data_IF_236339034041
#
_entry.id   IF_236339034041
#
_cell.length_a   1.000
_cell.length_b   1.000
_cell.length_c   1.000
_cell.angle_alpha   90.00
_cell.angle_beta   90.00
_cell.angle_gamma   90.00
#
_symmetry.space_group_name_H-M   'P 1'
#
loop_
_entity.id
_entity.type
_entity.pdbx_description
1 polymer ?
#
# COMPACT_ATOMS: atom_id res chain seq x y z
N UNK A 1 -17.22 -52.67 -38.49
CA UNK A 1 -17.46 -53.14 -37.58
C UNK A 1 -18.05 -52.21 -35.96
N UNK A 2 -19.40 -52.70 -35.33
CA UNK A 2 -19.61 -52.84 -33.79
C UNK A 2 -18.56 -51.54 -32.94
N UNK A 3 -19.28 -51.06 -31.92
CA UNK A 3 -20.92 -51.21 -31.35
C UNK A 3 -20.77 -50.17 -30.01
N UNK A 4 -21.87 -49.97 -29.63
CA UNK A 4 -22.14 -49.22 -28.60
C UNK A 4 -21.14 -48.92 -27.76
N UNK A 5 -21.50 -47.92 -26.34
CA UNK A 5 -21.93 -47.83 -25.43
C UNK A 5 -21.56 -46.09 -24.64
N UNK A 6 -22.68 -45.69 -24.22
CA UNK A 6 -23.20 -45.08 -23.02
C UNK A 6 -23.37 -45.85 -21.82
N UNK A 7 -22.81 -45.32 -20.42
CA UNK A 7 -22.84 -45.41 -19.58
C UNK A 7 -22.57 -44.22 -18.64
N UNK A 8 -23.71 -43.54 -17.93
CA UNK A 8 -23.74 -42.64 -16.86
C UNK A 8 -23.40 -43.93 -15.55
N UNK A 9 -23.34 -43.01 -14.76
CA UNK A 9 -23.65 -42.54 -13.70
C UNK A 9 -23.07 -41.55 -12.27
N UNK A 10 -23.99 -40.92 -11.90
CA UNK A 10 -24.48 -39.95 -11.01
C UNK A 10 -23.61 -40.52 -9.30
N UNK A 11 -22.70 -39.62 -9.01
CA UNK A 11 -22.53 -39.96 -7.15
C UNK A 11 -22.18 -38.59 -7.14
N UNK A 12 -23.38 -37.45 -6.84
CA UNK A 12 -22.94 -36.35 -5.62
C UNK A 12 -22.69 -36.71 -4.42
N UNK A 13 -21.84 -36.60 -3.71
CA UNK A 13 -21.64 -36.64 -2.23
C UNK A 13 -21.36 -34.93 -1.39
N UNK A 14 -22.48 -34.43 -0.93
CA UNK A 14 -22.47 -33.65 -0.02
C UNK A 14 -22.16 -34.21 1.41
N UNK A 15 -21.49 -33.87 1.94
CA UNK A 15 -20.98 -33.65 3.60
C UNK A 15 -20.58 -32.11 3.93
N UNK A 16 -21.56 -31.04 4.09
CA UNK A 16 -22.21 -31.55 5.46
C UNK A 16 -21.33 -31.02 6.31
N UNK A 17 -21.49 -29.74 6.72
CA UNK A 17 -20.78 -28.84 7.94
C UNK A 17 -21.72 -29.26 9.25
N UNK A 18 -20.53 -29.25 10.55
CA UNK A 18 -20.55 -28.42 11.55
C UNK A 18 -19.16 -28.24 12.17
N UNK A 19 -18.54 -27.19 13.10
CA UNK A 19 -17.44 -27.25 13.70
C UNK A 19 -17.24 -27.25 15.07
N UNK A 20 -15.92 -28.01 15.16
CA UNK A 20 -15.50 -28.43 16.47
C UNK A 20 -14.91 -27.41 16.96
N UNK A 21 -14.99 -26.95 17.88
CA UNK A 21 -15.02 -26.28 19.15
C UNK A 21 -13.46 -26.49 19.58
N UNK A 22 -13.13 -25.12 20.07
CA UNK A 22 -11.89 -24.67 21.10
C UNK A 22 -10.34 -25.40 21.01
N UNK A 23 -9.35 -24.66 20.40
CA UNK A 23 -7.90 -24.49 20.91
C UNK A 23 -7.56 -23.03 21.36
N UNK A 24 -7.03 -22.68 22.36
CA UNK A 24 -6.88 -21.31 22.63
C UNK A 24 -5.56 -21.36 22.09
N UNK A 25 -5.62 -20.48 21.48
CA UNK A 25 -3.82 -19.63 21.15
C UNK A 25 -4.13 -17.99 22.25
N UNK A 26 -3.30 -18.19 23.18
CA UNK A 26 -2.80 -16.74 23.80
C UNK A 26 -2.41 -16.04 22.61
N UNK A 27 -2.69 -14.57 22.85
CA UNK A 27 -1.77 -13.88 22.08
C UNK A 27 -0.53 -13.37 22.34
N UNK A 28 0.47 -13.97 22.22
CA UNK A 28 2.20 -13.46 22.85
C UNK A 28 1.74 -12.20 22.79
N UNK A 29 2.15 -11.17 23.23
CA UNK A 29 2.12 -9.49 24.11
C UNK A 29 2.63 -9.19 23.12
N UNK A 30 2.32 -8.20 22.38
CA UNK A 30 3.30 -7.47 21.77
C UNK A 30 3.64 -5.99 22.41
N UNK A 31 4.89 -5.25 22.58
CA UNK A 31 5.03 -4.40 24.07
C UNK A 31 4.50 -2.56 23.41
N UNK A 32 3.35 -2.91 24.43
CA UNK A 32 2.50 -1.48 24.23
C UNK A 32 3.13 -0.64 24.16
N UNK A 33 3.75 0.51 23.30
CA UNK A 33 3.77 1.71 23.89
C UNK A 33 3.16 2.89 24.89
N UNK A 34 3.55 3.37 25.89
CA UNK A 34 2.75 4.02 26.37
C UNK A 34 1.49 5.56 25.85
N UNK A 35 0.44 5.49 26.07
CA UNK A 35 -0.41 6.54 25.69
C UNK A 35 -0.09 7.59 26.13
N UNK A 36 0.04 8.39 25.06
CA UNK A 36 0.13 10.11 25.17
C UNK A 36 -0.59 10.35 25.75
N UNK A 37 -0.78 11.24 26.85
CA UNK A 37 -1.67 11.54 28.20
C UNK A 37 -2.10 12.84 27.23
N UNK A 38 -3.59 12.67 26.41
CA UNK A 38 -4.01 13.78 26.17
C UNK A 38 -5.21 13.53 27.44
N UNK A 39 -4.94 14.94 28.26
CA UNK A 39 -5.76 15.65 29.04
C UNK A 39 -7.26 15.67 28.86
N UNK A 40 -8.21 14.83 29.39
CA UNK A 40 -9.55 14.91 29.36
C UNK A 40 -10.08 15.65 30.50
N UNK A 41 -10.67 16.92 30.27
CA UNK A 41 -11.45 17.65 30.89
C UNK A 41 -12.65 16.82 31.73
N UNK A 42 -13.00 16.84 33.06
CA UNK A 42 -13.98 16.23 33.63
C UNK A 42 -15.52 16.60 33.10
N UNK A 43 -16.64 15.03 32.63
CA UNK A 43 -17.32 15.42 32.16
C UNK A 43 -17.85 15.46 30.79
N UNK A 44 -16.90 15.19 29.92
CA UNK A 44 -17.10 14.78 28.74
C UNK A 44 -17.51 13.23 28.11
N UNK A 45 -18.56 12.74 27.72
CA UNK A 45 -19.12 11.29 27.42
C UNK A 45 -18.18 10.91 26.53
N UNK A 46 -17.35 9.48 26.75
CA UNK A 46 -16.77 8.96 25.58
C UNK A 46 -17.42 9.49 24.06
N UNK A 47 -16.64 9.78 23.08
CA UNK A 47 -16.96 9.94 21.64
C UNK A 47 -16.51 8.75 21.53
N UNK A 48 -17.81 8.03 21.16
CA UNK A 48 -17.97 6.56 20.59
C UNK A 48 -16.89 6.42 19.28
N UNK A 49 -16.43 5.38 19.24
CA UNK A 49 -15.63 5.63 17.25
C UNK A 49 -16.22 6.39 16.29
N UNK A 50 -15.89 7.53 16.34
CA UNK A 50 -16.24 8.44 14.86
C UNK A 50 -15.69 7.64 13.87
N UNK A 51 -16.56 7.44 13.03
CA UNK A 51 -16.08 6.61 11.58
C UNK A 51 -15.27 7.82 11.54
N UNK A 52 -13.85 6.77 10.61
CA UNK A 52 -12.64 7.67 9.71
C UNK A 52 -13.59 8.59 8.85
N UNK A 53 -13.51 9.60 8.21
CA UNK A 53 -13.69 10.75 7.18
C UNK A 53 -13.39 9.66 5.97
N UNK A 54 -14.83 9.63 5.51
CA UNK A 54 -13.96 8.85 4.01
C UNK A 54 -12.87 9.26 3.24
N UNK A 55 -12.03 8.18 3.64
CA UNK A 55 -10.66 8.50 2.90
C UNK A 55 -11.38 7.99 1.30
N UNK A 56 -10.66 9.62 0.31
CA UNK A 56 -11.85 9.65 -0.85
C UNK A 56 -10.44 9.15 -2.02
N UNK A 57 -9.47 9.17 -0.97
CA UNK A 57 -8.03 8.47 -2.32
C UNK A 57 -7.60 7.66 -2.32
N UNK A 58 -8.67 6.68 -1.35
CA UNK A 58 -9.41 4.91 -1.45
C UNK A 58 -10.55 5.01 -2.52
N UNK A 59 -10.24 4.47 -3.92
CA UNK A 59 -11.19 4.05 -4.55
C UNK A 59 -11.64 2.87 -3.85
N UNK A 60 -13.55 2.97 -3.69
CA UNK A 60 -14.34 2.26 -3.07
C UNK A 60 -14.46 0.37 -3.65
N UNK A 61 -13.60 0.48 -4.95
CA UNK A 61 -14.12 -0.70 -6.15
C UNK A 61 -13.23 -0.75 -7.12
N UNK A 62 -12.94 -2.10 -7.62
CA UNK A 62 -12.18 -2.32 -8.89
C UNK A 62 -12.57 -2.97 -10.00
N UNK A 63 -12.42 -1.94 -11.42
CA UNK A 63 -12.39 -2.64 -12.11
C UNK A 63 -11.32 -3.03 -12.88
N UNK A 64 -11.40 -4.76 -13.48
CA UNK A 64 -9.45 -5.09 -14.22
C UNK A 64 -10.22 -5.09 -15.49
N UNK A 65 -9.11 -4.07 -16.94
CA UNK A 65 -9.72 -4.72 -17.62
C UNK A 65 -8.30 -5.28 -18.45
N UNK A 66 -8.02 -5.97 -19.77
CA UNK A 66 -7.18 -6.70 -20.15
C UNK A 66 -6.63 -5.35 -21.26
N UNK A 67 -5.96 -4.55 -21.78
CA UNK A 67 -5.34 -4.18 -23.08
C UNK A 67 -4.43 -4.86 -23.86
N UNK A 68 -4.08 -4.96 -24.87
CA UNK A 68 -3.35 -5.07 -26.06
C UNK A 68 -2.30 -3.89 -25.48
N UNK A 69 -1.18 -4.66 -25.83
CA UNK A 69 -0.23 -4.00 -25.66
C UNK A 69 0.29 -2.57 -26.60
N UNK A 70 -0.42 -2.52 -27.72
CA UNK A 70 -0.27 -1.01 -28.01
C UNK A 70 -1.03 -0.25 -27.92
N UNK A 71 -2.30 -0.56 -27.19
CA UNK A 71 -3.32 0.49 -26.52
C UNK A 71 -2.78 0.32 -25.15
N UNK A 72 -2.14 -0.23 -24.28
CA UNK A 72 -1.25 0.42 -23.50
C UNK A 72 -0.05 1.08 -23.35
N UNK A 73 0.13 1.03 -24.56
CA UNK A 73 2.07 2.37 -24.95
C UNK A 73 0.92 3.62 -25.55
N UNK A 74 -0.53 3.51 -25.88
CA UNK A 74 -1.11 4.85 -25.99
C UNK A 74 -1.90 5.12 -25.20
N UNK A 75 -1.82 4.69 -23.94
CA UNK A 75 -2.73 5.02 -22.88
C UNK A 75 -1.57 5.61 -22.07
N UNK A 76 -0.45 5.19 -22.03
CA UNK A 76 0.53 5.74 -20.92
C UNK A 76 1.26 6.69 -21.64
N UNK A 77 1.19 7.39 -23.02
CA UNK A 77 1.63 8.33 -23.31
C UNK A 77 0.71 9.13 -23.22
N UNK A 78 -1.05 9.23 -23.68
CA UNK A 78 -1.68 10.33 -23.62
C UNK A 78 -1.86 10.41 -21.57
N UNK A 79 -1.52 9.66 -20.86
CA UNK A 79 -1.86 10.09 -19.22
C UNK A 79 -0.31 10.72 -18.72
N UNK A 80 0.96 10.11 -19.35
CA UNK A 80 1.75 11.41 -19.23
C UNK A 80 2.00 12.39 -19.96
N UNK A 81 1.59 12.93 -20.77
CA UNK A 81 1.06 14.33 -21.83
C UNK A 81 0.17 15.03 -20.86
N UNK A 82 -0.57 14.58 -20.24
CA UNK A 82 -1.70 14.88 -19.13
C UNK A 82 -0.70 15.52 -17.61
N UNK A 83 -0.30 14.88 -17.52
CA UNK A 83 0.78 14.68 -16.23
C UNK A 83 -0.29 14.23 -14.87
N UNK A 84 -0.83 12.92 -15.77
CA UNK A 84 -1.96 12.11 -14.63
C UNK A 84 -1.45 10.61 -14.63
N UNK A 85 -1.68 9.66 -13.76
CA UNK A 85 -1.73 8.56 -13.51
C UNK A 85 -2.75 7.70 -14.75
N UNK A 86 -2.02 6.36 -15.30
CA UNK A 86 -2.97 5.75 -16.60
C UNK A 86 -4.52 5.82 -15.85
N UNK A 87 -4.77 5.29 -14.71
CA UNK A 87 -6.22 5.23 -14.02
C UNK A 87 -6.66 6.21 -13.79
N UNK A 88 -6.58 7.08 -13.11
CA UNK A 88 -6.85 8.46 -13.00
C UNK A 88 -7.23 8.68 -14.33
N UNK A 89 -6.80 8.71 -16.15
CA UNK A 89 -7.26 9.47 -17.49
C UNK A 89 -8.41 8.71 -17.30
N UNK A 90 -8.34 7.21 -17.29
CA UNK A 90 -9.49 6.22 -18.06
C UNK A 90 -10.86 6.58 -16.90
N UNK A 91 -10.39 6.73 -15.74
CA UNK A 91 -11.50 7.47 -15.14
C UNK A 91 -12.36 8.60 -15.41
N UNK A 92 -11.81 9.34 -15.72
CA UNK A 92 -11.70 10.59 -16.07
C UNK A 92 -12.52 10.42 -17.47
N UNK A 93 -12.34 9.75 -18.46
CA UNK A 93 -12.89 9.63 -19.59
C UNK A 93 -14.28 9.01 -19.42
N UNK A 94 -13.79 7.96 -18.04
CA UNK A 94 -15.38 7.54 -18.76
C UNK A 94 -16.53 7.85 -17.74
N UNK A 95 -15.92 9.27 -16.36
CA UNK A 95 -16.64 9.97 -15.98
C UNK A 95 -17.55 10.76 -16.94
N UNK A 96 -16.25 11.57 -17.71
CA UNK A 96 -17.13 12.59 -18.92
C UNK A 96 -17.74 11.81 -19.81
N UNK A 97 -17.52 10.46 -20.07
CA UNK A 97 -18.91 9.82 -21.18
C UNK A 97 -19.99 9.93 -20.60
N UNK A 98 -20.27 9.90 -19.06
CA UNK A 98 -21.67 9.09 -18.23
C UNK A 98 -21.57 10.54 -17.63
N UNK A 99 -21.42 12.13 -18.10
CA UNK A 99 -21.60 13.00 -17.53
C UNK A 99 -21.53 13.01 -15.92
N UNK A 100 -20.49 12.39 -15.37
CA UNK A 100 -19.85 12.75 -14.16
C UNK A 100 -18.57 13.26 -13.69
N UNK A 101 -18.88 14.09 -12.59
CA UNK A 101 -17.75 14.73 -12.32
C UNK A 101 -17.11 13.52 -11.22
N UNK A 102 -15.62 13.79 -11.69
CA UNK A 102 -14.37 13.38 -11.45
C UNK A 102 -13.14 14.61 -10.35
N UNK A 103 -13.82 14.81 -10.04
CA UNK A 103 -12.73 16.11 -9.61
C UNK A 103 -11.33 15.55 -8.65
N UNK A 104 -11.88 14.11 -7.47
CA UNK A 104 -10.36 13.62 -7.66
C UNK A 104 -9.66 12.85 -8.64
N UNK A 105 -9.69 12.42 -9.45
CA UNK A 105 -8.90 12.12 -10.90
C UNK A 105 -8.12 13.12 -11.44
N UNK A 106 -9.18 14.26 -11.40
CA UNK A 106 -8.75 15.80 -12.23
C UNK A 106 -7.40 16.18 -11.65
N UNK A 107 -7.50 15.87 -10.06
CA UNK A 107 -6.41 16.49 -8.93
C UNK A 107 -5.77 15.17 -8.82
N UNK A 108 -5.20 14.38 -9.44
CA UNK A 108 -4.53 13.29 -9.76
C UNK A 108 -2.99 13.82 -10.65
N UNK A 109 -2.08 13.48 -9.69
CA UNK A 109 -0.83 13.90 -10.40
C UNK A 109 0.02 13.17 -10.63
N UNK A 110 1.04 12.99 -11.51
CA UNK A 110 1.84 11.69 -12.42
C UNK A 110 2.37 10.79 -11.37
N UNK A 111 2.71 9.73 -11.21
CA UNK A 111 3.72 8.98 -10.43
C UNK A 111 4.37 9.60 -10.56
N UNK A 112 5.19 9.27 -8.72
CA UNK A 112 6.06 9.90 -9.05
C UNK A 112 7.52 8.77 -8.82
N UNK A 113 7.99 8.98 -10.13
CA UNK A 113 9.16 7.44 -10.25
C UNK A 113 10.37 8.16 -9.80
N UNK A 114 11.00 7.48 -8.76
CA UNK A 114 12.26 7.69 -8.17
C UNK A 114 13.36 6.83 -8.99
N UNK A 115 14.13 7.71 -9.59
CA UNK A 115 14.89 6.76 -10.94
C UNK A 115 16.06 5.73 -10.22
N UNK A 116 16.11 5.25 -11.10
CA UNK A 116 17.15 3.74 -10.57
C UNK A 116 18.41 4.04 -9.62
N UNK A 117 19.45 5.12 -9.70
CA UNK A 117 20.04 5.72 -9.02
C UNK A 117 19.61 6.16 -7.48
N UNK A 118 18.48 6.51 -7.21
CA UNK A 118 18.17 7.19 -6.41
C UNK A 118 17.49 6.08 -5.80
N UNK A 119 17.29 4.70 -6.58
CA UNK A 119 16.57 3.76 -5.77
C UNK A 119 17.63 2.64 -5.18
N UNK A 120 18.77 2.88 -5.90
CA UNK A 120 19.72 2.09 -5.90
C UNK A 120 20.72 2.98 -3.83
N UNK A 121 20.18 3.97 -3.86
CA UNK A 121 21.12 5.20 -3.04
C UNK A 121 20.11 4.37 -1.55
N UNK A 122 18.39 4.78 -1.93
CA UNK A 122 17.59 4.20 -0.79
C UNK A 122 17.78 2.62 -0.33
N UNK A 123 17.99 1.56 -1.08
CA UNK A 123 18.47 0.42 -0.32
C UNK A 123 19.80 0.40 -0.43
N UNK A 124 21.00 1.17 -0.29
CA UNK A 124 21.85 1.11 0.76
C UNK A 124 21.25 1.97 2.01
N UNK A 125 20.91 2.76 1.92
CA UNK A 125 20.53 3.23 3.33
C UNK A 125 19.87 2.71 4.15
N UNK A 126 18.68 1.88 3.65
CA UNK A 126 17.76 0.55 4.39
C UNK A 126 18.82 -0.62 4.87
N UNK A 127 20.15 -0.71 4.03
CA UNK A 127 21.13 -1.90 4.64
C UNK A 127 21.80 -1.22 5.47
N UNK A 128 22.44 0.20 5.38
CA UNK A 128 23.06 0.93 6.65
C UNK A 128 22.35 0.61 7.66
N UNK A 129 21.00 1.18 7.79
CA UNK A 129 20.12 1.15 8.71
C UNK A 129 19.43 0.03 9.17
N UNK A 130 19.27 -1.22 9.02
CA UNK A 130 19.41 -2.48 9.22
C UNK A 130 20.79 -3.25 10.08
N UNK A 131 21.76 -2.92 9.24
CA UNK A 131 23.67 -2.55 10.01
C UNK A 131 23.42 -1.71 11.33
N UNK A 132 22.25 -1.18 11.35
CA UNK A 132 22.71 -0.13 12.89
C UNK A 132 21.96 -0.90 13.42
N UNK A 133 21.06 -1.35 13.38
CA UNK A 133 19.90 -2.29 14.58
C UNK A 133 20.96 -3.42 15.16
N UNK A 134 22.32 -4.10 14.52
CA UNK A 134 22.57 -4.89 15.21
C UNK A 134 23.37 -4.66 16.21
N UNK A 135 24.35 -3.77 16.04
CA UNK A 135 24.88 -3.24 17.26
C UNK A 135 24.61 -2.90 18.54
N UNK A 136 22.85 -2.52 18.06
CA UNK A 136 21.98 -1.42 19.10
C UNK A 136 21.08 -2.98 19.86
N UNK A 137 21.76 -4.49 19.99
CA UNK A 137 21.29 -4.81 20.83
C UNK A 137 22.76 -5.37 21.85
N UNK A 138 23.92 -4.87 21.43
CA UNK A 138 24.86 -5.36 22.10
C UNK A 138 24.96 -4.22 23.43
N UNK A 139 25.10 -4.79 24.82
CA UNK A 139 25.62 -3.62 25.75
C UNK A 139 26.37 -2.67 25.52
N UNK A 140 27.26 -2.36 24.82
CA UNK A 140 28.13 -1.46 24.68
C UNK A 140 28.62 -0.86 23.17
N UNK A 141 27.59 -0.55 22.39
CA UNK A 141 27.59 0.24 21.36
C UNK A 141 28.16 2.06 21.69
N UNK A 142 29.33 2.23 21.39
CA UNK A 142 29.34 3.79 22.06
C UNK A 142 28.00 4.73 20.68
N UNK A 143 26.94 5.16 21.37
CA UNK A 143 26.38 6.18 20.96
C UNK A 143 26.66 7.19 19.71
N UNK A 144 28.13 7.12 19.94
CA UNK A 144 28.94 8.33 18.17
C UNK A 144 28.79 7.26 17.19
N UNK A 145 29.22 6.13 17.38
CA UNK A 145 28.99 5.56 16.06
C UNK A 145 27.68 5.16 15.35
N UNK A 146 26.60 4.94 16.27
CA UNK A 146 25.20 4.94 16.13
C UNK A 146 25.04 6.55 15.31
N UNK A 147 24.77 7.55 15.95
CA UNK A 147 24.73 8.58 15.52
C UNK A 147 25.52 9.11 14.17
N UNK A 148 27.06 8.97 14.45
CA UNK A 148 27.59 8.64 12.61
C UNK A 148 26.85 8.14 11.55
N UNK A 149 26.43 6.97 12.10
CA UNK A 149 25.85 6.24 10.98
C UNK A 149 24.45 6.49 10.58
N UNK A 150 23.20 7.05 11.64
CA UNK A 150 22.11 7.82 11.23
C UNK A 150 22.64 8.82 10.40
N UNK A 151 23.64 10.02 10.59
CA UNK A 151 23.66 11.36 10.08
C UNK A 151 23.99 10.90 8.40
N UNK A 152 25.04 9.65 8.38
CA UNK A 152 25.09 9.20 6.82
C UNK A 152 23.78 8.79 5.95
N UNK A 153 23.01 7.96 6.59
CA UNK A 153 21.91 7.19 6.04
C UNK A 153 20.75 8.94 5.66
N UNK A 154 20.73 10.33 7.06
CA UNK A 154 20.13 11.24 6.85
C UNK A 154 20.45 11.78 5.34
N UNK A 155 21.97 12.12 5.48
CA UNK A 155 22.66 12.76 4.23
C UNK A 155 22.59 12.11 2.46
N UNK A 156 22.74 10.77 2.51
CA UNK A 156 22.29 10.18 1.79
C UNK A 156 20.34 10.68 0.95
N UNK A 157 19.54 10.09 2.12
CA UNK A 157 18.34 10.10 2.15
C UNK A 157 17.26 11.49 1.89
N UNK A 158 17.75 12.02 2.39
CA UNK A 158 17.47 13.90 2.62
C UNK A 158 16.81 14.37 1.17
N UNK A 159 18.68 14.35 0.89
CA UNK A 159 18.27 14.91 -1.24
C UNK A 159 16.83 14.60 -1.81
N UNK A 160 17.13 13.02 -1.65
CA UNK A 160 16.20 12.43 -2.90
C UNK A 160 14.39 12.88 -2.02
N UNK A 161 14.08 12.95 -1.24
CA UNK A 161 12.97 12.83 -0.17
C UNK A 161 12.32 14.80 -0.71
N UNK A 162 13.72 15.46 -0.69
CA UNK A 162 12.99 16.97 -1.10
C UNK A 162 13.21 16.83 -2.27
N UNK A 163 13.71 16.50 -3.12
CA UNK A 163 13.53 16.41 -4.59
C UNK A 163 12.10 15.89 -5.07
N UNK A 164 11.40 14.64 -4.36
CA UNK A 164 10.57 14.08 -4.29
C UNK A 164 9.35 15.05 -4.26
N UNK A 165 9.45 15.94 -3.32
CA UNK A 165 8.29 16.69 -3.18
C UNK A 165 8.30 18.15 -3.90
N UNK A 166 9.32 18.34 -4.69
CA UNK A 166 9.79 19.37 -5.96
C UNK A 166 9.03 18.66 -7.51
N UNK A 167 8.77 17.91 -7.60
CA UNK A 167 8.68 17.33 -8.84
C UNK A 167 7.30 17.02 -8.93
N UNK A 168 6.36 16.98 -7.92
CA UNK A 168 5.21 16.80 -7.76
C UNK A 168 3.86 18.06 -7.61
#
# INVERSE_FOLDING_TARGET
MQTSDVQSSDTMEKVGVKPAMAVGHAPHAAPQSPPASGGSLPGALPRGPQPAAPDYRKLASKVDVRLTAPLRAALTAAAKAEGVTDGALIRRWVADALGLDAEADRASAPRVRIPPEEQAVLAGALRDLGALYEPLSRPSVPADEVKAGLDRIRSAVMPIVIGLGRSA
#
